data_IF_589576858876
#
_entry.id   IF_589576858876
#
_cell.length_a   1.000
_cell.length_b   1.000
_cell.length_c   1.000
_cell.angle_alpha   90.00
_cell.angle_beta   90.00
_cell.angle_gamma   90.00
#
_symmetry.space_group_name_H-M   'P 1'
#
loop_
_entity.id
_entity.type
_entity.pdbx_description
1 polymer ?
#
# COMPACT_ATOMS: atom_id res chain seq x y z
N UNK A 1 59.80 -34.84 -25.61
CA UNK A 1 60.45 -34.48 -26.84
C UNK A 1 59.35 -33.28 -27.45
N UNK A 2 60.32 -32.42 -27.98
CA UNK A 2 60.33 -31.38 -29.54
C UNK A 2 59.23 -30.44 -29.98
N UNK A 3 59.50 -29.37 -29.56
CA UNK A 3 60.43 -28.45 -30.26
C UNK A 3 59.10 -27.71 -31.75
N UNK A 4 59.47 -26.23 -31.38
CA UNK A 4 59.57 -25.24 -32.54
C UNK A 4 58.80 -25.20 -34.04
N UNK A 5 58.06 -23.97 -33.90
CA UNK A 5 58.81 -22.55 -34.73
C UNK A 5 58.11 -21.44 -35.06
N UNK A 6 58.01 -20.36 -34.13
CA UNK A 6 58.65 -19.16 -34.64
C UNK A 6 58.58 -18.74 -36.37
N UNK A 7 57.74 -17.79 -36.27
CA UNK A 7 57.97 -17.02 -37.77
C UNK A 7 56.93 -16.06 -37.67
N UNK A 8 57.55 -14.64 -37.22
CA UNK A 8 57.60 -13.60 -37.89
C UNK A 8 57.22 -13.20 -39.87
N UNK A 9 56.49 -12.45 -39.86
CA UNK A 9 57.19 -10.67 -40.40
C UNK A 9 56.41 -9.90 -41.05
N UNK A 10 56.01 -8.93 -40.02
CA UNK A 10 56.66 -7.62 -40.42
C UNK A 10 55.47 -6.93 -41.79
N UNK A 11 54.56 -5.76 -40.48
CA UNK A 11 55.03 -4.22 -41.24
C UNK A 11 54.53 -4.35 -42.74
N UNK A 12 53.69 -3.26 -42.82
CA UNK A 12 53.63 -2.32 -43.97
C UNK A 12 52.75 -1.19 -43.64
N UNK A 13 53.53 0.19 -43.73
CA UNK A 13 53.02 1.34 -42.94
C UNK A 13 52.60 1.67 -44.51
N UNK A 14 51.65 2.75 -44.60
CA UNK A 14 51.64 4.13 -45.69
C UNK A 14 50.50 4.65 -45.18
N UNK A 15 50.64 5.64 -44.44
CA UNK A 15 50.96 7.04 -44.58
C UNK A 15 50.13 7.95 -45.49
N UNK A 16 48.94 8.22 -45.66
CA UNK A 16 48.53 9.75 -45.97
C UNK A 16 46.92 10.09 -45.39
N UNK A 17 46.48 11.49 -45.36
CA UNK A 17 47.09 12.65 -45.24
C UNK A 17 46.29 13.40 -44.03
N UNK A 18 46.81 14.00 -43.60
CA UNK A 18 46.15 15.22 -43.05
C UNK A 18 45.14 16.01 -43.34
N UNK A 19 44.07 15.98 -43.30
CA UNK A 19 43.04 17.45 -43.87
C UNK A 19 42.98 17.88 -42.28
N UNK A 20 42.97 18.53 -41.62
CA UNK A 20 42.69 20.09 -40.63
C UNK A 20 42.05 20.74 -41.58
N UNK A 21 40.34 20.81 -41.07
CA UNK A 21 39.47 21.69 -41.17
C UNK A 21 38.90 21.89 -39.85
N UNK A 22 39.48 23.26 -38.73
CA UNK A 22 38.51 23.78 -38.17
C UNK A 22 37.18 24.51 -38.86
N UNK A 23 36.19 24.01 -37.73
CA UNK A 23 35.03 24.79 -38.06
C UNK A 23 34.33 24.62 -36.74
N UNK A 24 33.99 25.28 -35.73
CA UNK A 24 32.72 26.00 -35.28
C UNK A 24 32.62 25.22 -33.59
N UNK A 25 32.88 25.95 -32.99
CA UNK A 25 32.05 26.15 -31.37
C UNK A 25 30.24 26.30 -31.69
N UNK A 26 29.82 24.85 -31.44
CA UNK A 26 28.17 25.78 -31.11
C UNK A 26 28.11 24.38 -30.04
N UNK A 27 27.46 24.75 -29.02
CA UNK A 27 27.15 24.85 -27.74
C UNK A 27 25.98 23.57 -28.13
N UNK A 28 26.57 22.29 -27.36
CA UNK A 28 25.76 21.15 -26.95
C UNK A 28 24.58 21.56 -26.29
N UNK A 29 23.07 22.08 -27.39
CA UNK A 29 21.81 21.93 -26.47
C UNK A 29 21.21 20.76 -26.96
N UNK A 30 20.42 20.17 -26.17
CA UNK A 30 19.98 18.93 -25.94
C UNK A 30 18.79 18.78 -26.86
N UNK A 31 18.89 18.24 -28.21
CA UNK A 31 17.50 18.31 -29.36
C UNK A 31 16.40 18.37 -28.50
N UNK A 32 15.62 19.34 -28.23
CA UNK A 32 14.00 18.78 -28.15
C UNK A 32 13.62 17.30 -28.80
N UNK A 33 13.10 16.59 -28.06
CA UNK A 33 12.31 15.45 -28.99
C UNK A 33 11.56 15.90 -29.69
N UNK A 34 11.20 15.66 -31.47
CA UNK A 34 10.58 16.14 -32.49
C UNK A 34 9.01 16.12 -31.90
N UNK A 35 8.48 17.14 -31.32
CA UNK A 35 6.89 17.28 -31.19
C UNK A 35 6.27 17.02 -32.70
N UNK A 36 5.94 15.44 -33.03
CA UNK A 36 5.36 14.74 -33.85
C UNK A 36 3.45 15.37 -33.71
N UNK A 37 3.69 16.27 -34.63
CA UNK A 37 2.22 16.62 -35.03
C UNK A 37 1.93 17.23 -33.65
N UNK A 38 2.34 18.09 -32.36
CA UNK A 38 1.53 18.44 -31.48
C UNK A 38 0.98 17.65 -30.20
N UNK A 39 1.13 16.72 -30.60
CA UNK A 39 0.63 14.97 -29.88
C UNK A 39 1.71 14.94 -28.59
N UNK A 40 1.26 14.79 -27.66
CA UNK A 40 2.14 14.50 -26.16
C UNK A 40 1.60 12.68 -25.95
N UNK A 41 2.58 12.05 -26.00
CA UNK A 41 3.13 10.79 -25.09
C UNK A 41 3.22 10.58 -23.70
N UNK A 42 2.16 10.31 -22.59
CA UNK A 42 2.66 10.11 -20.74
C UNK A 42 2.91 8.51 -21.35
N UNK A 43 4.17 8.59 -20.48
CA UNK A 43 4.21 7.23 -19.91
C UNK A 43 3.25 7.01 -18.88
N UNK A 44 2.64 6.05 -18.82
CA UNK A 44 1.87 5.50 -17.54
C UNK A 44 2.41 4.22 -16.78
N UNK A 45 3.48 3.87 -16.16
CA UNK A 45 3.85 3.03 -14.90
C UNK A 45 2.50 2.61 -13.94
N UNK A 46 2.33 1.33 -14.27
CA UNK A 46 1.45 0.44 -12.78
C UNK A 46 2.15 -1.07 -12.46
N UNK A 47 1.87 -1.46 -11.18
CA UNK A 47 2.47 -2.26 -10.20
C UNK A 47 1.71 -3.68 -10.53
N UNK A 48 2.34 -4.98 -10.90
CA UNK A 48 1.50 -5.78 -11.49
C UNK A 48 0.11 -5.99 -11.31
N UNK A 49 -0.49 -5.10 -12.79
CA UNK A 49 -1.51 -4.97 -12.88
C UNK A 49 -1.70 -5.78 -14.44
N UNK A 50 -0.71 -6.05 -14.90
CA UNK A 50 -0.89 -6.91 -16.31
C UNK A 50 -1.05 -8.46 -15.83
N UNK A 51 -0.90 -9.55 -16.45
CA UNK A 51 -2.17 -9.16 -17.60
C UNK A 51 -3.36 -9.41 -17.22
N UNK A 52 -3.55 -9.34 -16.10
CA UNK A 52 -5.04 -9.69 -15.52
C UNK A 52 -6.42 -8.28 -15.73
N UNK A 53 -5.53 -7.38 -15.32
CA UNK A 53 -6.35 -5.88 -16.14
C UNK A 53 -6.34 -5.29 -17.20
N UNK A 54 -5.88 -5.92 -18.12
CA UNK A 54 -4.92 -5.37 -19.52
C UNK A 54 -6.56 -5.26 -20.15
N UNK A 55 -8.00 -5.93 -19.92
CA UNK A 55 -9.03 -5.18 -21.05
C UNK A 55 -9.42 -4.40 -20.49
N UNK A 56 -9.29 -4.13 -18.91
CA UNK A 56 -9.87 -2.98 -18.68
C UNK A 56 -8.93 -1.48 -18.89
N UNK A 57 -7.72 -2.04 -18.58
CA UNK A 57 -6.87 -0.77 -18.80
C UNK A 57 -6.39 -0.15 -20.47
N UNK A 58 -6.71 -0.78 -20.93
CA UNK A 58 -7.20 -1.15 -23.00
C UNK A 58 -7.98 -0.02 -23.16
N UNK A 59 -9.55 -0.13 -22.82
CA UNK A 59 -10.80 0.72 -22.63
C UNK A 59 -10.53 1.90 -21.67
N UNK A 60 -9.96 2.39 -20.54
CA UNK A 60 -9.93 3.69 -20.33
C UNK A 60 -8.87 4.14 -20.84
N UNK A 61 -7.80 3.52 -21.14
CA UNK A 61 -6.78 4.15 -22.13
C UNK A 61 -7.57 4.93 -23.54
N UNK A 62 -7.91 4.02 -23.98
CA UNK A 62 -8.85 4.51 -25.74
C UNK A 62 -10.13 5.94 -24.83
N UNK A 63 -10.54 5.89 -24.21
CA UNK A 63 -11.42 6.60 -23.76
C UNK A 63 -10.94 7.80 -23.43
N UNK A 64 -9.73 7.84 -22.46
CA UNK A 64 -8.81 9.27 -22.46
C UNK A 64 -8.89 9.57 -23.71
N UNK A 65 -7.45 8.37 -23.96
CA UNK A 65 -7.52 9.75 -25.61
C UNK A 65 -8.30 9.69 -26.73
N UNK A 66 -9.62 8.99 -26.53
CA UNK A 66 -10.58 10.00 -27.51
C UNK A 66 -11.37 11.35 -27.04
N UNK A 67 -11.29 11.45 -25.58
CA UNK A 67 -11.24 12.71 -25.30
C UNK A 67 -10.27 13.27 -24.90
N UNK A 68 -9.28 13.72 -25.30
CA UNK A 68 -7.76 13.86 -25.36
C UNK A 68 -6.88 13.57 -26.85
N UNK A 69 -7.62 14.31 -27.88
CA UNK A 69 -6.72 13.59 -29.21
C UNK A 69 -5.44 13.90 -29.10
N UNK A 70 -4.85 15.13 -28.65
CA UNK A 70 -4.01 15.48 -28.95
C UNK A 70 -2.53 14.80 -27.73
N UNK A 71 -3.36 13.61 -26.76
CA UNK A 71 -2.57 12.49 -25.63
C UNK A 71 -2.82 11.52 -26.28
N UNK A 72 -1.36 10.57 -26.33
CA UNK A 72 -1.68 9.33 -26.04
C UNK A 72 -0.59 8.69 -24.89
N UNK A 73 -0.85 7.78 -24.59
CA UNK A 73 -0.80 6.37 -23.17
C UNK A 73 0.11 6.24 -23.78
N UNK A 74 1.40 5.41 -23.02
CA UNK A 74 2.79 4.57 -23.23
C UNK A 74 2.61 3.50 -22.11
N UNK A 75 1.22 2.49 -21.72
CA UNK A 75 1.09 2.10 -20.36
C UNK A 75 2.38 0.63 -20.26
N UNK A 76 3.03 0.91 -19.04
CA UNK A 76 3.69 -0.19 -18.64
C UNK A 76 3.92 -0.38 -17.51
N UNK A 77 3.51 -1.78 -17.08
CA UNK A 77 3.54 -2.35 -15.56
C UNK A 77 4.72 -3.18 -15.34
N UNK A 78 5.10 -3.20 -13.98
CA UNK A 78 6.63 -3.59 -13.49
C UNK A 78 6.07 -4.67 -12.45
N UNK A 79 6.67 -5.28 -11.66
CA UNK A 79 6.81 -6.03 -10.18
C UNK A 79 6.92 -4.90 -9.55
N UNK A 80 6.28 -5.08 -8.25
CA UNK A 80 5.93 -4.38 -7.18
C UNK A 80 7.28 -4.12 -6.80
N UNK A 81 8.51 -4.94 -6.38
CA UNK A 81 9.84 -4.78 -5.89
C UNK A 81 10.38 -3.99 -6.69
N UNK A 82 10.32 -3.86 -8.20
CA UNK A 82 11.07 -3.19 -9.08
C UNK A 82 10.86 -1.66 -9.52
N UNK A 83 9.18 -1.26 -9.31
CA UNK A 83 9.00 -0.14 -9.52
C UNK A 83 9.50 1.19 -8.93
N UNK A 84 10.12 1.15 -7.62
CA UNK A 84 10.67 2.23 -6.79
C UNK A 84 12.08 2.30 -7.50
N UNK A 85 12.80 1.17 -7.11
CA UNK A 85 14.26 1.44 -8.23
C UNK A 85 14.39 2.06 -9.27
N UNK A 86 13.36 1.26 -9.83
CA UNK A 86 13.24 1.88 -11.73
C UNK A 86 12.82 3.63 -11.78
N UNK A 87 12.06 3.68 -10.79
CA UNK A 87 11.51 5.20 -10.89
C UNK A 87 12.62 6.23 -10.79
N UNK A 88 13.52 5.56 -9.27
CA UNK A 88 14.71 6.32 -8.87
C UNK A 88 15.89 6.07 -9.99
N UNK A 89 16.04 5.33 -10.15
CA UNK A 89 16.84 5.27 -11.84
C UNK A 89 16.98 6.09 -12.62
N UNK A 90 14.65 5.91 -13.20
CA UNK A 90 14.73 6.92 -14.78
C UNK A 90 14.00 8.77 -14.49
N UNK A 91 14.71 8.96 -12.68
CA UNK A 91 14.83 10.23 -12.45
C UNK A 91 15.85 10.99 -12.64
N UNK A 92 16.98 9.64 -12.41
CA UNK A 92 18.35 10.70 -12.28
C UNK A 92 18.57 10.43 -13.71
N UNK A 93 18.44 9.43 -14.77
CA UNK A 93 18.58 9.48 -15.89
C UNK A 93 17.95 10.60 -17.02
N UNK A 94 16.75 11.32 -16.44
CA UNK A 94 16.06 12.23 -16.83
C UNK A 94 15.53 11.68 -18.38
N UNK A 95 14.76 10.46 -17.50
CA UNK A 95 14.14 9.40 -18.51
C UNK A 95 12.90 9.17 -17.94
N UNK A 96 12.45 10.39 -16.68
CA UNK A 96 11.39 9.59 -15.85
C UNK A 96 10.07 9.38 -16.72
N UNK A 97 8.96 8.90 -16.13
CA UNK A 97 7.95 8.58 -16.50
C UNK A 97 6.78 9.53 -16.34
N UNK A 98 5.58 9.63 -16.59
CA UNK A 98 4.90 11.18 -16.37
C UNK A 98 3.88 10.24 -15.25
N UNK A 99 3.21 9.09 -15.14
CA UNK A 99 2.07 8.95 -14.33
C UNK A 99 2.86 7.77 -13.64
N UNK A 100 2.65 7.44 -12.54
CA UNK A 100 2.95 6.46 -11.36
C UNK A 100 2.20 5.85 -10.16
N UNK A 101 1.89 4.29 -10.58
CA UNK A 101 1.47 4.08 -9.85
C UNK A 101 2.44 3.51 -8.35
N UNK A 102 2.40 3.83 -7.02
CA UNK A 102 2.64 3.55 -5.78
C UNK A 102 1.72 3.51 -4.72
N UNK A 103 2.57 3.00 -3.63
CA UNK A 103 1.68 2.76 -2.66
C UNK A 103 2.24 3.92 -1.78
N UNK A 104 0.98 3.91 -0.38
CA UNK A 104 1.25 5.41 0.34
C UNK A 104 2.46 5.98 0.75
N UNK A 105 3.96 4.41 1.44
CA UNK A 105 4.75 4.76 1.59
C UNK A 105 5.73 5.44 0.46
N UNK A 106 5.98 4.68 -0.46
CA UNK A 106 6.74 4.94 -1.66
C UNK A 106 6.64 6.07 -2.14
N UNK A 107 4.91 6.28 -2.41
CA UNK A 107 4.68 8.42 -2.54
C UNK A 107 5.36 8.90 -1.77
N UNK A 108 5.06 8.39 -0.26
CA UNK A 108 5.74 9.44 0.92
C UNK A 108 6.97 9.31 0.67
N UNK A 109 8.08 8.44 0.41
CA UNK A 109 8.80 8.83 -0.09
C UNK A 109 9.94 9.12 -1.04
N UNK A 110 9.22 9.21 -2.43
CA UNK A 110 9.20 10.46 -3.40
C UNK A 110 9.13 11.88 -3.28
N UNK A 111 8.00 11.86 -2.15
CA UNK A 111 7.41 13.32 -2.01
C UNK A 111 8.35 13.59 -1.23
N UNK A 112 9.20 13.46 -0.06
CA UNK A 112 10.14 14.00 1.15
C UNK A 112 11.54 14.26 0.03
N UNK A 113 11.74 13.58 -0.78
CA UNK A 113 12.93 13.88 -2.11
C UNK A 113 12.72 14.62 -3.24
N UNK A 114 11.71 15.19 -3.08
CA UNK A 114 11.47 16.06 -4.25
C UNK A 114 11.36 15.33 -5.37
N UNK A 115 10.63 14.35 -5.12
CA UNK A 115 10.85 13.65 -6.51
C UNK A 115 9.14 13.92 -7.61
N UNK A 116 8.58 14.12 -6.36
CA UNK A 116 6.80 14.35 -7.10
C UNK A 116 6.30 15.37 -7.02
N UNK A 117 5.49 15.76 -7.59
CA UNK A 117 5.09 17.35 -7.20
C UNK A 117 4.27 17.61 -6.41
N UNK A 118 3.65 18.61 -6.10
CA UNK A 118 2.76 18.74 -4.80
C UNK A 118 1.31 18.84 -5.16
N UNK A 119 0.43 18.00 -5.47
CA UNK A 119 -1.00 17.68 -5.83
C UNK A 119 -1.65 19.04 -5.53
N UNK A 120 -1.19 19.42 -4.29
CA UNK A 120 -1.98 20.70 -4.07
C UNK A 120 -2.27 21.97 -4.88
N UNK A 121 -1.05 21.80 -5.75
CA UNK A 121 -0.63 22.98 -6.56
C UNK A 121 -1.55 22.94 -7.96
N UNK A 122 -1.65 21.83 -7.94
CA UNK A 122 -2.79 21.51 -9.66
C UNK A 122 -4.21 20.94 -9.05
N UNK A 123 -4.67 20.94 -8.12
CA UNK A 123 -5.99 20.28 -8.11
C UNK A 123 -6.67 21.38 -7.66
N UNK A 124 -8.00 21.68 -8.16
CA UNK A 124 -9.03 22.36 -7.41
C UNK A 124 -9.62 21.73 -6.31
N UNK A 125 -10.50 22.42 -5.41
CA UNK A 125 -10.81 22.66 -4.08
C UNK A 125 -12.24 21.34 -4.26
N UNK A 126 -12.78 21.24 -5.21
CA UNK A 126 -13.84 20.00 -5.39
C UNK A 126 -12.73 18.75 -5.89
N UNK A 127 -11.81 18.97 -6.68
CA UNK A 127 -11.29 18.11 -7.15
C UNK A 127 -10.53 16.94 -5.58
N UNK A 128 -10.39 17.62 -4.80
CA UNK A 128 -9.64 17.21 -3.53
C UNK A 128 -10.89 16.96 -2.61
N UNK A 129 -12.17 17.90 -2.46
CA UNK A 129 -12.96 16.99 -1.65
C UNK A 129 -14.09 15.59 -2.38
N UNK A 130 -13.43 15.84 -3.20
CA UNK A 130 -13.84 14.24 -3.68
C UNK A 130 -13.75 13.29 -3.45
N UNK A 131 -11.89 13.04 -2.79
CA UNK A 131 -11.63 11.67 -1.76
C UNK A 131 -11.80 11.69 -0.28
N UNK A 132 -12.05 10.02 -0.33
CA UNK A 132 -12.35 10.77 1.56
C UNK A 132 -11.41 11.28 1.99
N UNK A 133 -11.44 11.74 3.56
CA UNK A 133 -10.73 12.79 3.84
C UNK A 133 -9.45 12.00 4.35
N UNK A 134 -9.34 10.76 5.50
CA UNK A 134 -9.05 10.48 5.64
C UNK A 134 -7.76 9.64 4.82
N UNK A 135 -8.22 9.11 3.58
CA UNK A 135 -7.14 8.99 2.34
C UNK A 135 -6.27 9.73 2.19
N UNK A 136 -7.29 10.85 1.56
CA UNK A 136 -6.78 11.99 0.97
C UNK A 136 -5.31 12.52 1.95
N UNK A 137 -5.71 12.03 3.03
CA UNK A 137 -4.86 13.22 4.03
C UNK A 137 -3.59 12.02 4.24
N UNK A 138 -3.75 10.72 4.10
CA UNK A 138 -2.68 10.05 4.10
C UNK A 138 -1.50 10.06 3.04
N UNK A 139 -1.86 10.99 2.12
CA UNK A 139 -0.57 11.21 1.03
C UNK A 139 -0.15 12.75 1.36
N UNK A 140 -0.74 13.29 2.44
CA UNK A 140 -0.44 14.18 2.82
C UNK A 140 0.97 14.15 3.54
N UNK A 141 2.09 15.38 3.33
CA UNK A 141 3.06 15.35 4.23
C UNK A 141 3.67 17.08 4.64
N UNK A 142 3.55 17.53 5.22
CA UNK A 142 3.84 19.10 5.83
C UNK A 142 3.36 20.15 5.16
N UNK A 143 1.71 19.46 5.06
CA UNK A 143 1.05 20.24 4.11
C UNK A 143 0.72 19.77 2.44
N UNK A 144 1.87 19.24 2.12
CA UNK A 144 2.00 18.97 0.93
C UNK A 144 1.16 17.77 0.37
N UNK A 145 0.55 17.61 -0.43
CA UNK A 145 0.02 16.08 -1.16
C UNK A 145 1.15 15.25 -2.10
N UNK A 146 1.79 14.68 -1.92
CA UNK A 146 2.21 13.79 -2.76
C UNK A 146 2.03 13.04 -3.84
N UNK A 147 0.72 12.09 -3.60
CA UNK A 147 -0.06 11.62 -4.92
C UNK A 147 -1.98 11.70 -4.46
N UNK A 148 -1.95 10.99 -5.60
CA UNK A 148 -3.59 10.87 -5.28
C UNK A 148 -4.06 10.03 -5.07
N UNK A 149 -4.64 9.33 -4.14
CA UNK A 149 -5.39 8.09 -3.76
C UNK A 149 -6.37 7.55 -4.78
N UNK A 150 -5.52 6.54 -5.49
CA UNK A 150 -6.42 5.74 -6.50
C UNK A 150 -7.44 4.49 -6.23
N UNK A 151 -7.11 3.50 -5.32
CA UNK A 151 -8.12 2.32 -5.24
C UNK A 151 -7.35 2.20 -3.64
N UNK A 152 -8.19 1.40 -2.89
CA UNK A 152 -7.78 1.23 -1.58
C UNK A 152 -8.65 0.11 -1.10
N UNK A 153 -8.43 -0.34 0.12
CA UNK A 153 -9.13 -1.50 0.46
C UNK A 153 -9.21 -0.94 2.26
N UNK A 154 -10.27 -1.67 3.35
CA UNK A 154 -10.66 -1.58 4.37
C UNK A 154 -10.73 -3.00 4.71
N UNK A 155 -9.72 -3.13 6.40
CA UNK A 155 -10.06 -5.10 6.81
C UNK A 155 -11.44 -4.67 7.57
N UNK A 156 -11.87 -5.87 6.95
CA UNK A 156 -13.04 -6.83 7.42
C UNK A 156 -12.66 -7.97 8.52
N UNK A 157 -13.31 -8.22 9.43
CA UNK A 157 -13.34 -9.59 10.33
C UNK A 157 -13.92 -10.59 9.74
N UNK A 158 -13.03 -11.31 9.65
CA UNK A 158 -13.61 -13.05 8.86
C UNK A 158 -13.68 -14.04 10.03
N UNK A 159 -14.79 -14.60 10.08
CA UNK A 159 -15.34 -14.90 11.27
C UNK A 159 -15.24 -16.49 10.92
N UNK A 160 -14.87 -17.83 11.59
CA UNK A 160 -15.18 -19.51 11.37
C UNK A 160 -16.28 -19.40 12.04
N UNK A 161 -17.51 -19.45 11.55
CA UNK A 161 -18.72 -19.82 12.25
C UNK A 161 -18.85 -21.34 12.85
N UNK A 162 -17.96 -22.45 12.03
CA UNK A 162 -18.09 -23.74 12.99
C UNK A 162 -17.18 -23.28 14.56
N UNK A 163 -16.01 -23.06 14.40
CA UNK A 163 -15.51 -22.80 15.42
C UNK A 163 -16.32 -21.97 16.49
N UNK A 164 -16.85 -20.76 16.61
CA UNK A 164 -17.35 -19.98 16.81
C UNK A 164 -18.50 -20.62 17.63
N UNK A 165 -18.93 -21.54 17.07
CA UNK A 165 -20.23 -21.80 17.68
C UNK A 165 -19.89 -23.49 18.27
N UNK A 166 -18.36 -23.86 18.18
CA UNK A 166 -18.07 -25.46 18.53
C UNK A 166 -17.54 -24.28 20.38
N UNK A 167 -17.55 -23.26 20.33
CA UNK A 167 -17.06 -22.97 21.41
C UNK A 167 -18.27 -22.09 22.39
N UNK A 168 -19.24 -22.01 21.66
CA UNK A 168 -20.77 -21.73 22.02
C UNK A 168 -20.66 -20.81 22.41
N UNK A 169 -20.52 -19.67 21.32
CA UNK A 169 -20.77 -17.99 20.99
C UNK A 169 -21.48 -17.94 19.45
N UNK A 170 -22.64 -17.05 19.54
CA UNK A 170 -23.43 -16.77 18.30
C UNK A 170 -22.89 -16.02 17.79
N UNK A 171 -22.86 -16.42 16.09
CA UNK A 171 -22.14 -15.98 15.36
C UNK A 171 -23.15 -14.64 14.41
N UNK A 172 -24.53 -14.70 14.91
CA UNK A 172 -25.32 -14.01 14.67
C UNK A 172 -25.31 -12.21 15.34
N UNK A 173 -24.72 -12.46 16.55
CA UNK A 173 -23.89 -10.99 16.90
C UNK A 173 -22.59 -11.02 17.52
N UNK A 174 -21.48 -10.71 16.37
CA UNK A 174 -20.52 -10.80 16.34
C UNK A 174 -19.64 -9.45 17.35
N UNK A 175 -18.56 -9.57 17.84
CA UNK A 175 -17.89 -8.62 18.96
C UNK A 175 -17.94 -7.18 18.28
N UNK A 176 -18.37 -6.68 18.97
CA UNK A 176 -17.94 -4.74 18.18
C UNK A 176 -16.88 -4.48 18.82
N UNK A 177 -15.95 -4.78 19.84
CA UNK A 177 -15.10 -4.18 20.46
C UNK A 177 -13.96 -4.77 20.49
N UNK A 178 -12.47 -4.33 20.31
CA UNK A 178 -11.18 -5.48 20.71
C UNK A 178 -11.51 -6.29 22.15
N UNK A 179 -12.36 -6.03 23.20
CA UNK A 179 -12.43 -6.39 24.14
C UNK A 179 -13.32 -7.16 24.31
N UNK A 180 -14.75 -7.24 23.86
CA UNK A 180 -15.41 -8.24 22.96
C UNK A 180 -14.52 -9.26 22.53
N UNK A 181 -13.86 -8.72 21.01
CA UNK A 181 -13.36 -9.95 20.25
C UNK A 181 -12.12 -10.46 21.13
N UNK A 182 -11.52 -10.02 21.90
CA UNK A 182 -10.68 -10.91 23.31
C UNK A 182 -10.94 -11.76 23.79
N UNK A 183 -12.08 -11.34 24.43
CA UNK A 183 -12.89 -12.04 25.36
C UNK A 183 -13.54 -13.44 24.26
N UNK A 184 -14.28 -13.50 23.49
CA UNK A 184 -14.50 -14.48 22.47
C UNK A 184 -13.08 -15.66 22.34
N UNK A 185 -12.37 -14.62 21.93
CA UNK A 185 -11.07 -15.31 21.73
C UNK A 185 -10.38 -16.05 23.28
N UNK A 186 -10.67 -16.17 24.34
CA UNK A 186 -10.29 -16.51 25.47
C UNK A 186 -11.42 -17.83 25.63
N UNK A 187 -12.91 -17.64 25.33
CA UNK A 187 -13.68 -18.39 25.44
C UNK A 187 -13.41 -19.39 24.18
N UNK A 188 -12.84 -19.16 23.10
CA UNK A 188 -12.95 -20.28 21.76
C UNK A 188 -11.48 -21.25 22.64
N UNK A 189 -10.64 -20.28 23.14
CA UNK A 189 -9.04 -21.07 23.69
C UNK A 189 -9.45 -22.42 25.02
N UNK A 190 -10.33 -21.63 25.60
CA UNK A 190 -10.64 -22.64 26.74
C UNK A 190 -12.11 -23.48 26.60
N UNK A 191 -12.64 -23.68 25.48
CA UNK A 191 -13.72 -24.50 24.98
C UNK A 191 -13.21 -25.58 24.10
N UNK A 192 -12.39 -24.85 23.09
CA UNK A 192 -12.15 -25.69 21.65
C UNK A 192 -10.34 -26.28 21.47
N UNK A 193 -9.39 -24.92 22.23
CA UNK A 193 -8.36 -24.69 22.27
C UNK A 193 -7.82 -24.61 20.79
N UNK A 194 -8.03 -23.68 20.04
CA UNK A 194 -7.79 -22.72 19.01
C UNK A 194 -7.77 -21.47 19.71
N UNK A 195 -6.53 -20.51 19.19
CA UNK A 195 -6.42 -19.12 19.07
C UNK A 195 -7.94 -18.73 18.91
N UNK A 196 -7.94 -17.42 18.71
CA UNK A 196 -8.80 -16.50 18.37
C UNK A 196 -8.43 -15.81 17.00
N UNK A 197 -7.08 -15.45 16.97
CA UNK A 197 -6.71 -14.68 15.90
C UNK A 197 -5.22 -14.46 15.31
N UNK A 198 -4.74 -14.32 14.83
CA UNK A 198 -3.01 -14.38 14.55
C UNK A 198 -2.02 -13.15 14.91
N UNK A 199 -1.13 -12.45 15.47
CA UNK A 199 -0.53 -11.49 15.65
C UNK A 199 -0.74 -10.38 14.63
N UNK A 200 -1.27 -9.70 15.24
CA UNK A 200 -1.43 -8.11 14.08
C UNK A 200 -0.12 -7.35 14.03
N UNK A 201 -0.16 -6.27 13.08
CA UNK A 201 1.20 -5.46 13.16
C UNK A 201 0.17 -4.50 14.43
N UNK A 202 1.91 -3.80 15.00
CA UNK A 202 1.38 -2.71 16.23
C UNK A 202 1.04 -1.64 15.91
N UNK A 203 1.94 -1.29 15.08
CA UNK A 203 1.11 -0.22 13.87
C UNK A 203 -0.28 -0.18 13.47
N UNK A 204 -1.15 -1.41 12.88
CA UNK A 204 -2.30 -1.16 13.08
C UNK A 204 -3.33 -0.96 14.43
N UNK A 205 -2.57 -1.85 15.70
CA UNK A 205 -2.65 -1.56 16.53
C UNK A 205 -2.89 -0.04 17.12
N UNK A 206 -2.03 0.25 17.05
CA UNK A 206 -1.65 1.91 17.74
C UNK A 206 -2.82 3.25 16.60
N UNK A 207 -2.61 2.85 15.45
CA UNK A 207 -3.67 3.75 14.54
C UNK A 207 -5.20 3.51 15.43
N UNK A 208 -5.71 2.28 15.52
CA UNK A 208 -6.99 1.57 15.71
C UNK A 208 -7.27 2.66 17.20
N UNK A 209 -6.41 2.35 17.99
CA UNK A 209 -6.48 2.75 19.44
C UNK A 209 -6.42 4.03 19.42
N UNK A 210 -5.79 4.83 17.89
CA UNK A 210 -5.60 6.34 18.01
C UNK A 210 -4.12 6.94 18.67
N UNK A 211 -3.34 6.11 19.00
CA UNK A 211 -1.98 6.24 19.57
C UNK A 211 -1.25 6.42 17.97
N UNK A 212 -0.96 7.88 17.56
CA UNK A 212 0.20 8.35 16.88
C UNK A 212 1.21 7.55 16.92
N UNK A 213 1.81 6.96 15.54
CA UNK A 213 3.42 6.91 15.61
C UNK A 213 4.56 7.82 15.61
N UNK A 214 4.14 8.70 14.45
CA UNK A 214 4.48 10.01 14.90
C UNK A 214 3.46 11.25 15.21
N UNK A 215 4.16 12.37 15.20
CA UNK A 215 3.78 13.62 15.76
C UNK A 215 2.99 14.08 14.41
N UNK A 216 1.98 15.29 14.50
CA UNK A 216 1.43 15.99 13.07
C UNK A 216 2.41 16.12 12.12
N UNK A 217 2.92 16.63 12.67
CA UNK A 217 4.57 17.08 11.95
C UNK A 217 5.32 16.05 10.91
N UNK A 218 4.99 14.54 11.45
CA UNK A 218 5.75 13.44 11.02
C UNK A 218 7.80 13.98 11.10
N UNK A 219 7.97 14.45 12.19
CA UNK A 219 9.44 14.71 12.65
C UNK A 219 9.87 14.16 14.04
N UNK A 220 8.72 13.45 14.98
CA UNK A 220 9.04 12.71 16.53
C UNK A 220 8.82 11.72 16.37
N UNK A 221 8.52 10.48 17.01
CA UNK A 221 8.08 9.85 17.53
C UNK A 221 7.35 10.04 18.66
N UNK A 222 5.88 9.25 18.53
CA UNK A 222 4.73 9.86 19.75
C UNK A 222 3.58 8.67 20.19
N UNK A 223 4.44 7.58 19.76
CA UNK A 223 4.03 6.39 20.69
C UNK A 223 3.93 6.49 21.88
N UNK A 224 5.46 6.65 22.56
CA UNK A 224 5.89 6.53 23.98
C UNK A 224 4.29 6.80 24.86
N UNK A 225 3.78 6.20 24.89
CA UNK A 225 2.45 6.85 25.86
C UNK A 225 1.87 5.71 26.99
N UNK A 226 1.07 6.44 28.28
CA UNK A 226 0.60 5.15 29.08
C UNK A 226 0.11 4.12 28.39
N UNK A 227 -0.78 4.99 27.01
CA UNK A 227 -1.71 4.13 26.57
C UNK A 227 -1.48 2.93 25.63
N UNK A 228 0.00 3.63 24.98
CA UNK A 228 0.72 2.43 24.27
C UNK A 228 1.54 1.11 25.33
N UNK A 229 1.67 1.32 26.37
CA UNK A 229 2.37 0.58 27.34
C UNK A 229 1.50 -0.36 27.73
N UNK A 230 -0.17 0.09 28.15
CA UNK A 230 -1.26 -0.71 28.28
C UNK A 230 -1.87 -1.30 27.33
N UNK A 231 -1.38 -1.29 25.90
CA UNK A 231 -1.93 -1.75 24.72
C UNK A 231 -0.87 -2.74 24.72
N UNK A 232 0.34 -2.85 24.44
CA UNK A 232 1.53 -3.52 24.52
C UNK A 232 1.46 -5.04 25.64
N UNK A 233 1.18 -4.47 27.04
CA UNK A 233 0.56 -5.59 27.92
C UNK A 233 -0.28 -6.25 28.20
N UNK A 234 -1.23 -5.62 27.37
CA UNK A 234 -2.38 -6.22 27.05
C UNK A 234 -2.43 -7.53 26.17
N UNK A 235 -1.88 -6.99 24.70
CA UNK A 235 -1.35 -7.78 23.87
C UNK A 235 -0.37 -9.20 24.14
N UNK A 236 0.44 -8.72 25.08
CA UNK A 236 1.54 -10.16 26.04
C UNK A 236 0.40 -10.89 26.92
N UNK A 237 -0.36 -10.61 27.11
CA UNK A 237 -1.26 -10.92 28.12
C UNK A 237 -2.01 -12.13 27.15
N UNK A 238 -2.50 -11.17 26.05
CA UNK A 238 -3.93 -12.48 24.76
C UNK A 238 -3.11 -13.40 24.96
N UNK A 239 -1.68 -13.16 24.17
CA UNK A 239 -0.42 -14.50 23.81
C UNK A 239 -0.10 -15.41 25.06
N UNK A 240 0.01 -14.89 26.14
CA UNK A 240 -0.26 -16.18 27.12
C UNK A 240 -1.65 -16.89 27.45
N UNK A 241 -2.57 -16.15 27.58
CA UNK A 241 -4.09 -16.27 27.27
C UNK A 241 -4.27 -17.41 26.24
N UNK A 242 -3.36 -17.49 25.29
CA UNK A 242 -3.47 -17.98 23.65
C UNK A 242 -4.74 -17.41 23.06
N UNK A 243 -5.13 -16.46 23.29
CA UNK A 243 -6.04 -15.75 22.17
C UNK A 243 -5.40 -15.13 21.66
N UNK A 244 -4.18 -14.60 21.23
CA UNK A 244 -3.46 -14.35 20.17
C UNK A 244 -1.89 -15.28 20.13
N UNK A 245 -2.01 -15.58 18.79
CA UNK A 245 -0.80 -17.00 18.07
C UNK A 245 0.60 -16.22 18.86
N UNK A 246 1.74 -16.81 19.11
CA UNK A 246 3.11 -16.06 19.45
C UNK A 246 3.66 -16.46 18.42
N UNK A 247 3.66 -16.78 17.36
CA UNK A 247 4.21 -16.92 16.02
C UNK A 247 3.91 -15.81 15.45
N UNK A 248 5.09 -14.85 15.04
CA UNK A 248 4.96 -14.31 14.01
C UNK A 248 4.36 -14.35 12.73
N UNK A 249 3.36 -13.97 11.90
CA UNK A 249 2.64 -14.48 10.56
C UNK A 249 2.43 -12.98 9.58
N UNK A 250 3.88 -13.42 8.91
CA UNK A 250 3.26 -12.52 7.01
C UNK A 250 1.58 -13.51 6.52
N UNK A 251 1.38 -12.80 6.00
CA UNK A 251 0.07 -13.02 4.81
C UNK A 251 -0.05 -14.33 4.87
N UNK A 252 0.91 -14.78 3.99
CA UNK A 252 0.80 -16.28 3.76
C UNK A 252 0.33 -17.18 5.08
N UNK A 253 1.34 -16.87 5.99
CA UNK A 253 1.36 -17.97 7.16
C UNK A 253 -0.34 -17.50 7.86
N UNK A 254 -0.93 -16.32 7.86
CA UNK A 254 -1.91 -15.81 8.43
C UNK A 254 -3.36 -16.45 7.45
N UNK A 255 -2.86 -16.60 6.22
CA UNK A 255 -4.09 -17.75 5.55
C UNK A 255 -3.89 -18.95 6.05
N UNK A 256 -2.87 -19.69 6.02
CA UNK A 256 -2.74 -20.89 6.59
C UNK A 256 -3.36 -21.58 7.92
N UNK A 257 -3.08 -20.41 8.78
CA UNK A 257 -3.03 -20.06 10.07
C UNK A 257 -5.02 -20.28 10.21
N UNK A 258 -5.23 -19.90 9.37
CA UNK A 258 -7.44 -19.86 9.14
C UNK A 258 -7.79 -20.58 8.49
N UNK A 259 -6.85 -21.27 7.53
CA UNK A 259 -7.25 -22.10 6.75
C UNK A 259 -7.31 -23.28 7.37
N UNK A 260 -6.16 -23.85 8.39
CA UNK A 260 -5.69 -24.72 8.75
C UNK A 260 -6.78 -24.88 10.58
N UNK A 261 -7.91 -24.03 10.37
CA UNK A 261 -9.04 -23.74 11.85
C UNK A 261 -7.70 -24.06 12.81
N UNK A 262 -6.69 -23.10 12.84
CA UNK A 262 -5.46 -22.93 13.94
C UNK A 262 -6.40 -21.44 14.38
N UNK A 263 -7.05 -20.73 14.02
CA UNK A 263 -7.64 -19.13 14.28
C UNK A 263 -9.33 -19.36 14.08
N UNK A 264 -9.57 -19.00 15.10
CA UNK A 264 -11.16 -18.00 14.70
C UNK A 264 -11.72 -17.12 13.83
N UNK A 265 -10.81 -16.11 14.17
CA UNK A 265 -11.16 -14.65 12.98
C UNK A 265 -9.29 -14.28 12.19
N UNK A 266 -10.01 -13.88 11.10
CA UNK A 266 -8.62 -13.45 10.27
C UNK A 266 -9.53 -11.80 10.42
N UNK A 267 -8.52 -10.68 10.64
CA UNK A 267 -9.03 -9.19 9.84
C UNK A 267 -7.78 -8.60 8.48
N UNK A 268 -8.35 -9.33 7.42
CA UNK A 268 -7.76 -9.00 6.27
C UNK A 268 -9.12 -7.95 5.42
N UNK A 269 -8.20 -7.47 4.48
CA UNK A 269 -8.81 -6.96 3.29
C UNK A 269 -9.60 -7.80 2.13
N UNK A 270 -10.61 -7.93 1.66
CA UNK A 270 -11.50 -8.37 0.73
C UNK A 270 -10.37 -9.40 0.35
N UNK A 271 -9.63 -9.46 -0.28
CA UNK A 271 -8.88 -10.08 -1.28
C UNK A 271 -8.51 -11.62 -0.77
N UNK A 272 -8.50 -11.50 0.92
CA UNK A 272 -8.23 -12.67 1.86
C UNK A 272 -9.20 -13.85 1.15
N UNK A 273 -10.28 -13.67 0.94
CA UNK A 273 -11.84 -14.83 0.47
C UNK A 273 -10.84 -15.61 -0.62
N UNK A 274 -10.00 -14.81 -1.76
CA UNK A 274 -9.39 -15.75 -2.66
C UNK A 274 -8.89 -16.85 -2.51
N UNK A 275 -7.98 -16.55 -1.40
CA UNK A 275 -7.07 -17.60 -0.79
C UNK A 275 -7.88 -18.32 -0.06
N UNK A 276 -8.68 -18.39 1.14
CA UNK A 276 -9.14 -19.62 1.40
C UNK A 276 -10.10 -20.19 0.71
N UNK A 277 -10.51 -19.06 -0.46
CA UNK A 277 -11.72 -20.23 -1.26
C UNK A 277 -11.18 -21.28 -2.16
N UNK A 278 -9.94 -21.00 -2.37
CA UNK A 278 -8.63 -21.81 -3.25
C UNK A 278 -8.08 -22.86 -1.77
N UNK A 279 -7.28 -22.67 -0.87
CA UNK A 279 -6.58 -23.21 -0.18
C UNK A 279 -7.95 -24.03 1.18
N UNK A 280 -9.15 -24.04 1.28
CA UNK A 280 -9.92 -24.81 2.35
C UNK A 280 -11.24 -24.46 1.93
N UNK A 281 -11.84 -25.18 0.80
CA UNK A 281 -13.25 -24.22 0.77
C UNK A 281 -14.09 -24.81 1.82
N UNK A 282 -13.91 -25.72 2.60
CA UNK A 282 -14.96 -26.36 3.73
C UNK A 282 -14.36 -24.83 4.94
N UNK A 283 -13.83 -24.52 5.13
CA UNK A 283 -13.78 -23.28 6.09
C UNK A 283 -14.29 -21.88 5.07
N UNK A 284 -13.63 -21.78 4.22
CA UNK A 284 -14.64 -20.85 3.01
C UNK A 284 -16.47 -20.88 3.33
N UNK A 285 -16.61 -22.13 3.44
CA UNK A 285 -18.57 -22.16 3.56
C UNK A 285 -19.12 -21.54 4.57
N UNK A 286 -18.00 -22.13 6.21
CA UNK A 286 -18.00 -21.67 7.44
C UNK A 286 -17.81 -20.52 7.88
N UNK A 287 -17.52 -19.59 6.69
CA UNK A 287 -17.10 -18.17 7.16
C UNK A 287 -18.09 -17.01 6.37
N UNK A 288 -17.76 -16.32 7.48
CA UNK A 288 -18.87 -14.61 7.10
C UNK A 288 -17.76 -13.66 7.24
N UNK A 289 -17.90 -12.38 6.95
CA UNK A 289 -17.59 -11.13 6.65
C UNK A 289 -18.80 -10.02 7.65
N UNK A 290 -17.99 -9.34 8.92
CA UNK A 290 -18.75 -8.46 9.94
C UNK A 290 -17.54 -7.41 9.89
N UNK A 291 -18.21 -6.09 10.51
CA UNK A 291 -17.07 -4.88 10.79
C UNK A 291 -16.02 -5.57 11.50
N UNK A 292 -14.98 -5.05 10.86
CA UNK A 292 -13.82 -5.32 12.44
C UNK A 292 -14.19 -4.52 13.84
N UNK A 293 -13.98 -5.32 14.97
CA UNK A 293 -14.15 -4.45 16.19
C UNK A 293 -12.98 -3.33 16.74
N UNK A 294 -13.99 -2.09 17.06
CA UNK A 294 -13.20 -0.90 17.25
C UNK A 294 -12.24 -0.72 18.06
N UNK A 295 -11.55 -0.34 18.26
CA UNK A 295 -10.45 0.10 19.03
C UNK A 295 -11.13 1.49 19.70
N UNK A 296 -10.09 2.18 20.28
CA UNK A 296 -10.75 3.69 21.29
C UNK A 296 -10.69 4.49 20.01
N UNK A 297 -10.14 4.63 18.94
CA UNK A 297 -10.56 5.59 18.14
C UNK A 297 -11.57 5.55 17.08
N UNK A 298 -12.11 4.48 16.94
CA UNK A 298 -13.19 3.88 15.86
C UNK A 298 -12.68 4.35 14.59
N UNK A 299 -11.18 3.76 14.66
CA UNK A 299 -10.80 4.66 12.76
C UNK A 299 -10.58 2.72 12.02
N UNK A 300 -10.98 2.90 10.66
CA UNK A 300 -10.71 2.10 10.20
C UNK A 300 -9.37 1.78 9.22
N UNK A 301 -8.84 0.84 9.48
CA UNK A 301 -7.59 0.55 8.87
C UNK A 301 -7.49 0.78 7.37
N UNK A 302 -6.81 1.13 6.39
CA UNK A 302 -6.61 1.15 5.19
C UNK A 302 -5.77 1.28 4.60
N UNK A 303 -5.31 0.82 3.37
CA UNK A 303 -4.05 1.01 2.61
C UNK A 303 -4.50 1.24 1.08
N UNK A 304 -3.64 2.43 0.75
CA UNK A 304 -4.11 2.46 -0.53
C UNK A 304 -3.28 2.55 -1.54
N UNK A 305 -3.47 2.58 -2.84
CA UNK A 305 -2.80 2.64 -3.57
C UNK A 305 -2.94 3.82 -4.87
N UNK A 306 -1.78 4.32 -5.01
CA UNK A 306 -1.87 6.17 -5.51
C UNK A 306 -1.61 6.12 -6.71
N UNK A 307 -1.51 7.23 -7.39
CA UNK A 307 -1.25 8.12 -8.50
C UNK A 307 -0.10 9.11 -8.22
N UNK A 308 1.16 9.23 -8.48
CA UNK A 308 1.98 9.94 -8.38
C UNK A 308 2.63 10.55 -9.60
N UNK A 309 2.79 12.37 -9.71
CA UNK A 309 3.29 12.78 -10.79
C UNK A 309 5.00 13.37 -10.29
N UNK A 310 5.79 12.58 -11.47
CA UNK A 310 7.58 12.96 -11.28
C UNK A 310 7.67 14.54 -11.61
N UNK A 311 8.46 15.28 -10.75
CA UNK A 311 8.85 16.61 -10.51
C UNK A 311 9.93 16.45 -11.97
N UNK A 312 10.29 15.54 -12.62
CA UNK A 312 10.74 15.65 -13.86
C UNK A 312 10.33 15.06 -15.01
N UNK A 313 9.22 14.96 -14.97
CA UNK A 313 7.86 14.69 -16.42
C UNK A 313 7.96 15.85 -17.10
N UNK A 314 8.13 15.78 -18.45
CA UNK A 314 8.09 16.73 -19.65
C UNK A 314 6.96 16.98 -19.50
N UNK A 315 5.34 16.98 -19.40
CA UNK A 315 4.44 16.99 -19.25
C UNK A 315 3.21 16.77 -18.31
N UNK A 316 3.79 17.99 -17.04
CA UNK A 316 3.27 17.80 -15.71
C UNK A 316 1.87 17.98 -15.70
N UNK A 317 1.27 18.87 -16.65
CA UNK A 317 -0.03 19.19 -16.32
C UNK A 317 -0.92 18.19 -17.17
N UNK A 318 -0.59 17.86 -18.37
CA UNK A 318 -1.21 16.45 -18.81
C UNK A 318 -0.65 15.34 -17.96
N UNK A 319 -0.14 15.04 -17.62
CA UNK A 319 -0.38 13.88 -16.82
C UNK A 319 -1.02 13.92 -15.69
N UNK A 320 -0.87 15.42 -14.46
CA UNK A 320 -2.34 15.25 -13.73
C UNK A 320 -3.31 15.07 -13.69
N UNK A 321 -4.13 16.09 -15.31
CA UNK A 321 -4.95 16.04 -15.73
C UNK A 321 -5.36 14.43 -16.30
N UNK A 322 -4.78 13.43 -16.47
CA UNK A 322 -4.07 11.78 -16.56
C UNK A 322 -5.08 11.13 -15.29
N UNK A 323 -4.25 11.91 -14.69
CA UNK A 323 -4.27 11.02 -12.91
C UNK A 323 -5.43 11.39 -12.32
N UNK A 324 -6.15 12.41 -12.33
CA UNK A 324 -7.31 12.80 -12.21
C UNK A 324 -8.55 12.17 -12.74
N UNK A 325 -8.55 12.20 -14.02
CA UNK A 325 -9.41 11.73 -14.90
C UNK A 325 -9.18 9.34 -14.29
N UNK A 326 -8.42 9.09 -14.20
CA UNK A 326 -7.98 7.91 -13.84
C UNK A 326 -8.69 7.67 -12.50
N UNK A 327 -8.33 8.64 -11.58
CA UNK A 327 -8.57 8.91 -9.83
C UNK A 327 -10.63 9.57 -10.07
N UNK A 328 -10.78 9.66 -11.03
CA UNK A 328 -12.43 10.46 -11.03
C UNK A 328 -13.21 9.23 -10.53
N UNK A 329 -14.80 9.53 -9.89
CA UNK A 329 -15.56 8.30 -9.59
C UNK A 329 -16.26 7.29 -10.73
N UNK A 330 -16.09 8.50 -12.29
CA UNK A 330 -16.44 6.85 -12.91
C UNK A 330 -15.53 5.72 -13.32
N UNK A 331 -13.98 6.46 -13.20
CA UNK A 331 -12.89 5.57 -13.69
C UNK A 331 -12.79 4.22 -12.16
N UNK A 332 -12.67 5.23 -11.85
CA UNK A 332 -12.48 4.33 -9.99
C UNK A 332 -13.43 3.06 -9.93
N UNK A 333 -15.07 3.62 -9.97
CA UNK A 333 -16.09 2.36 -10.01
C UNK A 333 -16.07 1.66 -10.98
N UNK A 334 -15.31 1.74 -11.93
CA UNK A 334 -14.93 0.74 -13.30
C UNK A 334 -14.37 -0.48 -12.93
N UNK A 335 -12.81 0.27 -12.13
CA UNK A 335 -12.02 -0.58 -12.15
C UNK A 335 -11.95 -1.22 -10.55
N UNK A 336 -12.48 -0.61 -9.72
CA UNK A 336 -13.21 -1.60 -8.51
C UNK A 336 -14.34 -2.84 -8.93
N UNK A 337 -14.87 -2.42 -9.78
CA UNK A 337 -16.00 -3.67 -10.28
C UNK A 337 -14.90 -4.65 -10.82
N UNK A 338 -13.74 -4.55 -11.23
CA UNK A 338 -12.89 -5.54 -12.20
C UNK A 338 -11.91 -5.55 -11.36
N UNK A 339 -11.20 -5.18 -10.21
CA UNK A 339 -10.50 -5.70 -9.67
C UNK A 339 -10.87 -6.18 -7.85
N UNK A 340 -12.02 -5.79 -7.97
CA UNK A 340 -12.85 -6.13 -6.59
C UNK A 340 -11.90 -5.63 -5.09
N UNK A 341 -11.57 -3.96 -5.87
CA UNK A 341 -11.03 -2.84 -4.36
C UNK A 341 -11.90 -2.01 -4.27
N UNK A 342 -11.73 -0.83 -3.64
CA UNK A 342 -12.65 -0.24 -2.80
C UNK A 342 -12.21 1.50 -3.81
N UNK A 343 -13.31 1.84 -4.36
CA UNK A 343 -12.65 3.52 -4.83
C UNK A 343 -12.19 4.39 -3.24
N UNK A 344 -11.41 5.55 -3.46
CA UNK A 344 -11.34 6.10 -2.70
C UNK A 344 -11.67 7.58 -2.58
N UNK A 345 -12.62 7.54 -3.84
CA UNK A 345 -13.71 8.67 -4.00
C UNK A 345 -15.37 8.56 -3.33
N UNK A 346 -15.93 9.83 -2.60
CA UNK A 346 -17.23 9.64 -1.93
C UNK A 346 -18.27 9.58 -2.46
N UNK A 347 -18.40 9.80 -4.07
CA UNK A 347 -18.87 9.36 -5.08
C UNK A 347 -19.37 8.01 -5.85
N UNK A 348 -17.91 7.83 -6.19
CA UNK A 348 -18.02 6.03 -6.24
C UNK A 348 -18.91 4.99 -5.30
N UNK A 349 -18.53 5.25 -4.43
CA UNK A 349 -19.24 3.95 -3.02
C UNK A 349 -20.89 4.44 -2.96
N UNK A 350 -21.18 5.65 -3.59
CA UNK A 350 -23.02 5.19 -3.85
C UNK A 350 -23.35 4.28 -4.97
N UNK A 351 -22.76 3.58 -5.83
CA UNK A 351 -22.97 2.84 -7.04
C UNK A 351 -23.40 1.59 -5.79
N UNK A 352 -24.52 0.86 -6.42
CA UNK A 352 -25.24 -0.36 -6.22
C UNK A 352 -24.18 -1.22 -5.65
N UNK A 353 -23.11 -1.33 -6.75
CA UNK A 353 -22.30 -2.74 -6.34
C UNK A 353 -21.65 -2.29 -4.88
N UNK A 354 -21.74 -1.40 -4.40
CA UNK A 354 -20.99 -1.30 -3.32
C UNK A 354 -21.92 -1.45 -1.66
N UNK A 355 -22.75 -1.55 -1.92
CA UNK A 355 -23.78 -1.26 -0.90
C UNK A 355 -25.18 -2.69 -0.50
N UNK A 356 -24.79 -3.25 -2.00
CA UNK A 356 -25.88 -4.58 -2.02
C UNK A 356 -24.99 -5.55 -2.30
N UNK A 357 -25.59 -6.53 -1.45
CA UNK A 357 -25.21 -8.28 -0.94
C UNK A 357 -26.44 -8.92 -1.57
N UNK A 358 -25.52 -10.24 -2.66
CA UNK A 358 -26.32 -11.20 -2.90
C UNK A 358 -26.40 -12.05 -1.46
N UNK A 359 -25.58 -12.33 -0.48
CA UNK A 359 -25.14 -12.80 0.65
C UNK A 359 -23.98 -13.41 0.65
N UNK A 360 -23.43 -13.75 -0.72
CA UNK A 360 -22.02 -14.44 -0.86
C UNK A 360 -21.11 -13.68 -0.04
N UNK A 361 -20.07 -14.04 0.32
CA UNK A 361 -18.84 -14.24 1.76
C UNK A 361 -18.24 -12.45 0.84
N UNK A 362 -17.91 -12.74 -0.75
CA UNK A 362 -17.43 -11.38 -1.45
C UNK A 362 -18.24 -10.53 -1.19
N UNK A 363 -19.56 -10.49 -1.59
CA UNK A 363 -20.50 -9.21 -1.75
C UNK A 363 -20.64 -8.81 -0.03
N UNK A 364 -20.91 -9.84 0.94
CA UNK A 364 -20.95 -9.39 2.60
C UNK A 364 -19.09 -8.53 2.81
N UNK A 365 -17.77 -8.84 2.28
CA UNK A 365 -16.94 -8.41 2.48
C UNK A 365 -16.83 -6.93 2.13
N UNK A 366 -17.23 -6.85 0.95
CA UNK A 366 -17.11 -5.84 -0.02
C UNK A 366 -18.16 -4.77 0.67
N UNK A 367 -19.39 -4.92 0.61
CA UNK A 367 -20.22 -3.73 1.38
C UNK A 367 -19.85 -3.64 2.77
N UNK A 368 -19.52 -4.35 3.80
CA UNK A 368 -18.56 -4.28 4.94
C UNK A 368 -17.47 -3.50 5.22
N UNK A 369 -16.61 -3.63 3.79
CA UNK A 369 -15.45 -3.14 3.63
C UNK A 369 -16.05 -1.11 3.23
N UNK A 370 -16.43 -1.57 2.42
CA UNK A 370 -17.72 -0.25 2.11
C UNK A 370 -17.54 1.18 2.62
N UNK A 371 -18.91 0.20 3.82
CA UNK A 371 -19.51 1.35 4.61
C UNK A 371 -18.50 1.60 5.93
N UNK A 372 -17.09 1.40 5.77
CA UNK A 372 -15.43 1.18 6.83
C UNK A 372 -15.02 2.26 6.06
N UNK A 373 -15.55 3.49 4.63
CA UNK A 373 -14.21 4.17 4.02
C UNK A 373 -14.53 5.95 4.65
N UNK A 374 -15.77 6.01 5.21
CA UNK A 374 -15.79 7.59 6.33
C UNK A 374 -14.77 7.03 7.33
N UNK A 375 -14.36 6.10 8.02
CA UNK A 375 -13.54 6.55 9.01
C UNK A 375 -12.23 6.23 8.84
N UNK A 376 -11.61 5.30 7.25
CA UNK A 376 -10.91 4.53 7.04
C UNK A 376 -9.72 6.25 7.20
N UNK A 377 -8.68 5.15 7.72
CA UNK A 377 -7.08 6.04 7.38
C UNK A 377 -6.21 4.82 7.00
N UNK A 378 -5.18 5.39 6.34
CA UNK A 378 -3.62 4.52 6.32
C UNK A 378 -2.82 4.48 7.89
N UNK A 379 -2.51 3.53 7.86
CA UNK A 379 -1.94 2.64 8.82
C UNK A 379 -0.51 3.28 8.81
N UNK A 380 0.04 3.33 7.45
CA UNK A 380 1.59 3.41 6.69
C UNK A 380 2.14 4.97 7.12
N UNK A 381 3.35 4.08 7.58
CA UNK A 381 4.27 5.75 8.19
C UNK A 381 4.52 6.45 7.37
N UNK A 382 3.86 7.78 6.71
CA UNK A 382 4.55 8.41 5.49
C UNK A 382 5.92 9.29 5.95
N UNK A 383 6.43 8.82 5.66
CA UNK A 383 8.14 9.39 5.82
C UNK A 383 9.65 8.49 5.16
N UNK A 384 10.32 9.87 4.81
CA UNK A 384 11.21 9.04 3.78
C UNK A 384 11.72 7.68 4.43
N UNK A 385 12.24 7.40 5.45
CA UNK A 385 12.63 6.25 6.36
C UNK A 385 11.63 5.39 6.70
N UNK A 386 10.57 5.49 6.33
CA UNK A 386 9.20 4.74 7.11
C UNK A 386 10.04 3.17 7.13
N UNK A 387 10.71 2.20 6.31
CA UNK A 387 10.79 0.77 6.84
C UNK A 387 11.90 0.89 7.65
N UNK A 388 12.90 1.91 7.92
CA UNK A 388 13.46 1.71 9.06
C UNK A 388 12.68 1.92 10.75
N UNK A 389 12.02 2.59 10.49
CA UNK A 389 11.04 3.40 11.42
C UNK A 389 9.87 1.67 11.83
N UNK A 390 9.19 1.37 10.84
CA UNK A 390 8.60 -0.05 10.74
C UNK A 390 9.77 -1.28 11.50
N UNK A 391 10.97 -1.47 11.19
CA UNK A 391 11.77 -2.34 11.65
C UNK A 391 12.08 -1.87 13.01
N UNK A 392 12.40 -0.95 13.35
CA UNK A 392 12.84 -0.40 14.84
C UNK A 392 11.32 -1.24 15.40
N UNK A 393 10.32 -0.72 15.35
CA UNK A 393 9.55 -1.15 15.96
C UNK A 393 9.00 -2.36 16.04
N UNK A 394 9.12 -3.34 14.97
CA UNK A 394 8.74 -5.04 14.96
C UNK A 394 9.95 -5.43 15.76
N UNK A 395 11.47 -4.92 15.47
CA UNK A 395 12.17 -5.83 16.84
C UNK A 395 12.12 -5.27 18.35
N UNK A 396 11.58 -3.81 18.20
CA UNK A 396 10.93 -4.00 19.55
C UNK A 396 9.95 -4.57 20.33
N UNK A 397 8.95 -4.85 19.56
CA UNK A 397 7.72 -5.77 19.69
C UNK A 397 8.38 -7.02 20.55
N UNK A 398 9.24 -7.47 19.38
CA UNK A 398 9.55 -8.96 19.55
C UNK A 398 10.32 -9.24 21.07
N UNK A 399 11.21 -7.83 21.19
CA UNK A 399 11.69 -7.76 22.27
C UNK A 399 10.78 -7.91 23.66
N UNK A 400 9.46 -7.41 23.08
CA UNK A 400 8.60 -7.13 24.24
C UNK A 400 8.00 -8.78 24.64
N UNK A 401 7.40 -8.99 23.35
CA UNK A 401 6.41 -9.98 23.13
C UNK A 401 7.20 -11.49 23.72
N UNK A 402 8.47 -11.59 23.05
CA UNK A 402 8.85 -12.95 22.98
C UNK A 402 10.03 -13.00 23.54
N UNK A 403 11.02 -12.07 24.34
CA UNK A 403 11.86 -12.14 25.18
C UNK A 403 11.89 -11.58 26.30
N UNK A 404 10.56 -10.84 26.71
CA UNK A 404 9.84 -10.56 28.16
C UNK A 404 10.91 -9.30 28.62
N UNK A 405 11.46 -8.37 27.49
CA UNK A 405 11.95 -7.17 27.50
C UNK A 405 10.38 -6.43 28.31
N UNK A 406 11.01 -5.18 28.94
CA UNK A 406 10.68 -4.47 30.33
C UNK A 406 9.62 -3.35 28.89
N UNK A 407 8.28 -3.39 28.89
CA UNK A 407 7.21 -2.60 27.85
C UNK A 407 7.73 -0.80 27.85
N UNK A 408 7.70 -0.32 28.96
CA UNK A 408 7.84 1.18 29.41
C UNK A 408 9.66 1.56 29.16
N UNK A 409 10.18 0.91 29.18
CA UNK A 409 12.12 1.12 28.99
C UNK A 409 11.92 0.44 27.54
N UNK A 410 11.60 -0.18 27.11
CA UNK A 410 11.57 -0.71 25.13
C UNK A 410 11.12 0.58 23.95
N UNK A 411 9.89 0.91 24.87
CA UNK A 411 9.08 2.19 24.17
C UNK A 411 10.18 3.18 24.65
N UNK A 412 10.58 3.63 25.28
CA UNK A 412 11.36 4.68 25.60
C UNK A 412 12.48 4.61 24.86
N UNK A 413 13.34 3.63 25.00
CA UNK A 413 14.66 3.25 23.67
C UNK A 413 14.23 3.34 22.39
N UNK A 414 13.01 2.83 22.20
CA UNK A 414 12.50 2.82 21.08
C UNK A 414 12.01 4.18 20.03
N UNK A 415 11.96 4.88 21.40
CA UNK A 415 11.35 6.45 21.06
C UNK A 415 12.57 7.04 20.62
N UNK A 416 13.37 7.16 21.33
CA UNK A 416 15.04 7.30 20.49
C UNK A 416 15.44 7.43 19.26
N UNK A 417 15.66 5.78 19.16
CA UNK A 417 15.63 5.32 18.06
C UNK A 417 15.23 5.74 16.65
N UNK A 418 13.85 5.72 16.80
CA UNK A 418 12.81 6.46 15.82
C UNK A 418 12.85 8.04 15.61
N UNK A 419 13.68 8.49 16.52
CA UNK A 419 13.92 10.41 16.29
C UNK A 419 15.36 10.60 15.81
N UNK A 420 15.90 8.81 15.70
CA UNK A 420 17.42 9.39 15.33
C UNK A 420 17.15 8.67 13.99
N UNK A 421 16.28 7.93 13.56
CA UNK A 421 16.01 7.49 12.23
C UNK A 421 15.88 8.85 11.37
N UNK A 422 14.76 9.48 11.75
CA UNK A 422 13.73 10.69 11.67
C UNK A 422 14.71 11.94 11.18
N UNK A 423 15.87 11.86 11.78
CA UNK A 423 16.95 13.17 11.43
C UNK A 423 17.75 12.51 10.41
N UNK A 424 18.05 11.54 9.81
CA UNK A 424 18.65 10.95 8.52
C UNK A 424 18.07 11.38 7.25
#
# INVERSE_FOLDING_TARGET
MTKKAKGRLRLLVSMLALVVLLSGCGGGGSKPEKVDGGKVTLQFWTIALQPTFTPYFNRVIADYEQKNPNVKIDWKDYPYDAVTNKLLTSIASNSSPDVVNLNTEFASQMGSKGAVVDMNEHLSPEEKAAYFEGIYNSTVINGKAYALPWYTGTEVLYMNTKLVKAAGLDPAHPPKTREELSEWGRQINRKIGKAGYAQQLVSKLFAGDGIPILNKEKTAAAFNTPDAVTMIDNLKKQMEDGVVLKEDADFSQQVKYYAGEQVAFELAGPTFINFIKTAAPDVYKNTIAVPVPTGKADLRLSNSMDLVVPTKSAHIDEAVKFAVFLTNAESQTAFSKEANTLPSTKESIKDPYFTQSDQSLEAQAKVVSAQSLDKATDYMVGVPNAKDVNSAIARALQNILLNGSNTKETLTALEQEVNDILKQ
#
